data_IF_343951456435
#
_entry.id   IF_343951456435
#
_cell.length_a   1.000
_cell.length_b   1.000
_cell.length_c   1.000
_cell.angle_alpha   90.00
_cell.angle_beta   90.00
_cell.angle_gamma   90.00
#
_symmetry.space_group_name_H-M   'P 1'
#
loop_
_entity.id
_entity.type
_entity.pdbx_description
1 polymer ?
#
# COMPACT_ATOMS: atom_id res chain seq x y z
N UNK A 1 8.15 -5.24 11.26
CA UNK A 1 7.94 -6.28 12.66
C UNK A 1 6.09 -6.25 12.10
N UNK A 2 5.54 -7.56 11.83
CA UNK A 2 3.69 -7.01 11.75
C UNK A 2 3.59 -6.98 13.26
N UNK A 3 2.54 -5.53 13.32
CA UNK A 3 2.35 -5.23 14.70
C UNK A 3 0.86 -6.43 15.12
N UNK A 4 0.70 -6.10 16.21
CA UNK A 4 -0.66 -6.73 16.56
C UNK A 4 -2.05 -6.07 16.36
N UNK A 5 -1.78 -4.83 15.61
CA UNK A 5 -2.83 -4.38 15.21
C UNK A 5 -2.76 -4.67 13.31
N UNK A 6 -1.95 -4.91 12.77
CA UNK A 6 -2.06 -5.09 11.73
C UNK A 6 -2.24 -6.80 11.32
N UNK A 7 -1.99 -7.52 12.25
CA UNK A 7 -2.05 -9.57 12.20
C UNK A 7 -3.92 -9.35 12.83
N UNK A 8 -4.41 -8.31 13.23
CA UNK A 8 -5.83 -8.69 14.03
C UNK A 8 -6.72 -7.72 13.11
N UNK A 9 -6.18 -6.94 11.83
CA UNK A 9 -7.05 -6.47 11.27
C UNK A 9 -8.03 -6.51 10.09
N UNK A 10 -8.00 -8.11 9.86
CA UNK A 10 -8.70 -8.55 9.05
C UNK A 10 -10.21 -9.15 9.81
N UNK A 11 -9.85 -9.90 11.10
CA UNK A 11 -11.13 -9.96 12.29
C UNK A 11 -11.80 -8.67 12.50
N UNK A 12 -10.93 -7.93 13.01
CA UNK A 12 -12.38 -6.50 12.95
C UNK A 12 -12.65 -5.86 12.06
N UNK A 13 -12.23 -6.01 10.68
CA UNK A 13 -13.59 -5.70 9.59
C UNK A 13 -14.47 -6.70 9.34
N UNK A 14 -13.90 -7.79 9.69
CA UNK A 14 -15.26 -8.94 9.89
C UNK A 14 -16.18 -8.05 10.88
N UNK A 15 -15.83 -7.97 11.98
CA UNK A 15 -16.73 -7.78 13.11
C UNK A 15 -17.49 -5.94 12.80
N UNK A 16 -16.90 -5.01 12.23
CA UNK A 16 -17.40 -4.21 11.64
C UNK A 16 -18.83 -4.30 10.36
N UNK A 17 -18.73 -5.22 10.13
CA UNK A 17 -19.22 -5.50 8.91
C UNK A 17 -20.46 -6.26 9.38
N UNK A 18 -20.45 -7.15 10.38
CA UNK A 18 -21.38 -7.62 11.27
C UNK A 18 -22.31 -6.68 11.83
N UNK A 19 -21.78 -5.68 12.85
CA UNK A 19 -22.36 -4.39 13.53
C UNK A 19 -23.11 -3.63 12.27
N UNK A 20 -23.09 -3.42 11.00
CA UNK A 20 -23.18 -2.76 10.55
C UNK A 20 -23.72 -3.22 9.11
N UNK A 21 -25.02 -4.10 9.05
CA UNK A 21 -25.37 -4.71 8.28
C UNK A 21 -25.55 -4.21 6.99
N UNK A 22 -25.38 -4.88 5.32
CA UNK A 22 -25.71 -4.25 4.63
C UNK A 22 -27.39 -4.20 4.67
N UNK A 23 -27.57 -3.33 4.02
CA UNK A 23 -29.58 -3.21 4.10
C UNK A 23 -30.17 -4.06 2.99
N UNK A 24 -30.61 -4.83 3.13
CA UNK A 24 -31.45 -6.20 2.22
C UNK A 24 -32.04 -5.92 0.76
N UNK A 25 -32.90 -4.70 0.99
CA UNK A 25 -33.59 -3.76 0.05
C UNK A 25 -33.65 -2.33 0.07
N UNK A 26 -33.38 -1.68 -1.07
CA UNK A 26 -33.52 -0.28 -1.11
C UNK A 26 -33.19 0.27 -2.48
N UNK A 27 -33.46 1.10 -3.00
CA UNK A 27 -32.25 1.97 -4.00
C UNK A 27 -31.10 2.23 -3.41
N UNK A 28 -29.93 1.19 -3.62
CA UNK A 28 -28.76 1.55 -2.80
C UNK A 28 -28.65 2.91 -2.97
N UNK A 29 -28.25 3.34 -1.69
CA UNK A 29 -27.98 5.04 -1.77
C UNK A 29 -26.66 4.76 -2.42
N UNK A 30 -26.29 5.82 -3.54
CA UNK A 30 -25.36 5.18 -4.41
C UNK A 30 -23.81 5.69 -3.27
N UNK A 31 -24.11 6.35 -2.04
CA UNK A 31 -22.74 6.69 -1.35
C UNK A 31 -22.67 5.56 -0.63
N UNK A 32 -23.34 4.29 -0.02
CA UNK A 32 -22.95 3.09 0.35
C UNK A 32 -22.33 1.88 0.35
N UNK A 33 -21.89 2.19 -1.02
CA UNK A 33 -21.28 0.98 -1.22
C UNK A 33 -19.63 0.87 -0.56
N UNK A 34 -20.09 0.16 0.46
CA UNK A 34 -18.60 0.25 1.00
C UNK A 34 -18.14 -1.44 0.27
N UNK A 35 -16.45 -0.98 0.34
CA UNK A 35 -15.54 -2.49 -0.50
C UNK A 35 -15.07 -2.50 0.82
N UNK A 36 -14.32 -3.99 0.77
CA UNK A 36 -13.92 -4.56 1.96
C UNK A 36 -12.32 -3.64 2.68
N UNK A 37 -11.65 -2.73 1.40
CA UNK A 37 -10.97 -1.80 1.04
C UNK A 37 -10.85 -0.66 2.46
N UNK A 38 -12.79 -0.12 1.99
CA UNK A 38 -13.16 0.44 2.72
C UNK A 38 -13.25 0.51 4.23
N UNK A 39 -13.96 -0.70 4.61
CA UNK A 39 -13.73 -1.20 5.69
C UNK A 39 -12.04 -1.28 6.66
N UNK A 40 -11.41 -1.15 6.33
CA UNK A 40 -10.13 -2.36 6.43
C UNK A 40 -9.66 -0.57 6.50
N UNK A 41 -9.58 0.13 5.54
CA UNK A 41 -9.06 1.92 6.07
C UNK A 41 -10.34 2.52 7.43
N UNK A 42 -11.04 2.11 7.56
CA UNK A 42 -11.42 2.62 8.54
C UNK A 42 -11.28 1.98 10.01
N UNK A 43 -11.12 0.93 10.05
CA UNK A 43 -10.45 -0.05 11.19
C UNK A 43 -8.55 0.25 11.10
N UNK A 44 -8.49 0.25 10.49
CA UNK A 44 -6.74 0.33 10.46
C UNK A 44 -6.39 1.76 11.26
N UNK A 45 -5.35 1.57 12.54
CA UNK A 45 -4.60 3.12 12.66
C UNK A 45 -3.88 4.00 11.63
N UNK A 46 -3.49 3.04 10.92
CA UNK A 46 -2.44 4.22 9.19
C UNK A 46 -3.38 3.10 8.11
N UNK A 47 -3.61 4.05 7.25
CA UNK A 47 -3.95 3.46 5.81
C UNK A 47 -2.78 2.30 5.43
N UNK A 48 -1.16 2.17 5.59
CA UNK A 48 -0.63 1.27 5.06
C UNK A 48 -0.78 -0.03 5.54
N UNK A 49 -1.55 0.30 6.79
CA UNK A 49 -1.39 -1.24 7.37
C UNK A 49 -2.48 -1.82 6.70
N UNK A 50 -3.91 -0.85 6.57
CA UNK A 50 -4.96 -1.79 5.60
C UNK A 50 -4.74 -2.30 4.04
N UNK A 51 -3.60 -1.42 3.42
CA UNK A 51 -3.18 -1.79 2.12
C UNK A 51 -2.28 -3.14 2.30
N UNK A 52 -1.89 -3.39 3.64
CA UNK A 52 -0.65 -4.38 3.50
C UNK A 52 -2.00 -5.58 3.56
N UNK A 53 -3.11 -5.45 4.41
CA UNK A 53 -4.33 -6.44 4.56
C UNK A 53 -4.90 -6.63 3.31
N UNK A 54 -4.77 -5.94 2.75
CA UNK A 54 -5.90 -6.11 1.89
C UNK A 54 -5.35 -6.54 0.85
N UNK A 55 -4.02 -6.40 0.19
CA UNK A 55 -3.52 -7.13 -0.79
C UNK A 55 -2.94 -8.89 -0.44
N UNK A 56 -3.44 -9.12 0.86
CA UNK A 56 -2.80 -10.37 1.51
C UNK A 56 -4.19 -10.92 0.94
N UNK A 57 -5.44 -10.71 1.30
CA UNK A 57 -6.85 -10.86 1.05
C UNK A 57 -6.88 -11.08 -0.47
N UNK A 58 -6.10 -9.83 -1.10
CA UNK A 58 -6.39 -10.12 -2.77
C UNK A 58 -5.69 -11.57 -2.97
N UNK A 59 -4.50 -11.63 -2.52
CA UNK A 59 -3.79 -13.11 -2.86
C UNK A 59 -4.87 -14.00 -3.07
N UNK A 60 -5.71 -14.14 -1.40
CA UNK A 60 -6.38 -15.61 -1.00
C UNK A 60 -7.43 -15.71 -1.39
N UNK A 61 -7.60 -14.84 -2.47
CA UNK A 61 -9.01 -14.71 -3.85
C UNK A 61 -9.86 -13.21 -3.82
N UNK A 62 -9.77 -12.37 -2.59
CA UNK A 62 -10.26 -11.42 -2.84
C UNK A 62 -10.01 -10.56 -4.22
N UNK A 63 -11.06 -10.67 -4.85
CA UNK A 63 -10.88 -9.56 -5.73
C UNK A 63 -10.99 -7.97 -5.56
N UNK A 64 -10.17 -7.09 -5.97
CA UNK A 64 -9.89 -5.45 -5.59
C UNK A 64 -11.27 -4.65 -4.99
N UNK A 65 -12.33 -5.24 -5.51
CA UNK A 65 -13.36 -4.28 -5.65
C UNK A 65 -14.49 -4.46 -4.69
N UNK A 66 -13.95 -6.29 -4.07
CA UNK A 66 -15.32 -6.94 -3.27
C UNK A 66 -16.12 -6.08 -2.45
N UNK A 67 -17.15 -5.69 -3.32
CA UNK A 67 -18.48 -4.49 -2.75
C UNK A 67 -19.06 -5.49 -1.91
N UNK A 68 -19.00 -5.24 -0.94
CA UNK A 68 -20.01 -5.37 -0.06
C UNK A 68 -21.78 -5.35 -0.32
N UNK A 69 -21.76 -5.71 -1.19
CA UNK A 69 -23.55 -6.15 -1.46
C UNK A 69 -23.80 -7.55 -0.71
N UNK A 70 -25.42 -7.43 -0.44
CA UNK A 70 -26.02 -8.54 0.03
C UNK A 70 -25.44 -9.90 -0.70
N UNK A 71 -24.86 -9.76 -1.98
CA UNK A 71 -25.06 -11.20 -2.53
C UNK A 71 -23.75 -11.64 -1.92
N UNK A 72 -22.72 -10.83 -1.53
CA UNK A 72 -21.24 -11.08 -1.39
C UNK A 72 -20.59 -11.14 -0.21
N UNK A 73 -21.60 -10.22 0.76
CA UNK A 73 -21.10 -10.26 2.23
C UNK A 73 -20.44 -11.21 2.60
N UNK A 74 -21.36 -12.01 2.79
CA UNK A 74 -21.24 -13.57 3.61
C UNK A 74 -19.50 -14.55 3.46
N UNK A 75 -19.48 -14.58 1.98
CA UNK A 75 -17.75 -14.53 1.47
C UNK A 75 -16.87 -13.93 1.73
N UNK A 76 -17.16 -12.62 1.81
CA UNK A 76 -16.11 -11.60 2.32
C UNK A 76 -15.84 -11.90 3.85
N UNK A 77 -16.96 -11.76 4.74
CA UNK A 77 -16.71 -11.97 6.17
C UNK A 77 -16.30 -13.44 6.44
N UNK A 78 -16.64 -14.03 5.61
CA UNK A 78 -15.97 -15.62 5.81
C UNK A 78 -14.05 -15.76 5.81
N UNK A 79 -13.60 -15.49 4.40
CA UNK A 79 -12.59 -14.76 4.28
C UNK A 79 -11.45 -14.02 5.27
N UNK A 80 -12.41 -12.88 5.96
CA UNK A 80 -11.67 -11.81 6.38
C UNK A 80 -11.97 -12.36 8.31
N UNK A 81 -12.38 -13.76 8.59
CA UNK A 81 -12.23 -14.74 9.95
C UNK A 81 -10.83 -15.66 9.89
N UNK A 82 -10.87 -16.09 8.52
CA UNK A 82 -10.00 -17.08 8.24
C UNK A 82 -8.22 -16.66 8.29
N UNK A 83 -8.41 -15.43 8.35
CA UNK A 83 -6.92 -14.98 7.75
C UNK A 83 -6.51 -13.82 8.68
N UNK A 84 -5.21 -14.39 9.36
CA UNK A 84 -4.89 -13.92 9.73
C UNK A 84 -3.02 -13.12 9.20
N UNK A 85 -3.26 -11.71 8.60
CA UNK A 85 -1.72 -11.37 8.50
C UNK A 85 -0.82 -11.50 9.48
N UNK A 86 0.02 -12.57 8.75
CA UNK A 86 1.46 -13.32 9.30
C UNK A 86 2.51 -13.24 8.42
N UNK A 87 3.60 -13.71 9.00
CA UNK A 87 4.85 -13.58 8.50
C UNK A 87 4.85 -14.72 7.28
N UNK A 88 4.38 -15.76 7.40
CA UNK A 88 4.27 -16.89 5.99
C UNK A 88 3.75 -15.92 5.20
N UNK A 89 2.12 -14.97 5.29
CA UNK A 89 1.12 -14.60 4.11
C UNK A 89 1.61 -13.53 3.76
N UNK A 90 2.48 -12.41 4.51
CA UNK A 90 3.22 -11.99 4.14
C UNK A 90 4.56 -12.01 2.92
N UNK A 91 5.31 -13.12 3.14
CA UNK A 91 6.17 -13.78 2.37
C UNK A 91 5.70 -14.41 1.37
N UNK A 92 4.65 -14.68 1.56
CA UNK A 92 3.83 -15.22 0.41
C UNK A 92 2.78 -14.28 -0.96
N UNK A 93 2.86 -13.38 -0.02
CA UNK A 93 2.23 -11.93 -0.98
C UNK A 93 3.53 -11.19 -1.47
N UNK A 94 4.41 -10.94 -1.13
CA UNK A 94 5.51 -9.87 -1.44
C UNK A 94 6.41 -10.02 -1.47
N UNK A 95 6.83 -11.76 -1.52
CA UNK A 95 7.69 -12.11 -1.49
C UNK A 95 9.04 -12.24 -0.62
N UNK A 96 10.40 -12.70 -0.53
CA UNK A 96 11.98 -12.73 0.82
C UNK A 96 11.98 -11.40 1.53
N UNK A 97 11.79 -10.38 0.50
CA UNK A 97 12.14 -8.92 1.18
C UNK A 97 10.77 -8.67 1.89
N UNK A 98 9.82 -9.30 1.84
CA UNK A 98 8.49 -8.89 2.42
C UNK A 98 8.68 -7.66 3.75
N UNK A 99 9.48 -7.99 4.55
CA UNK A 99 9.56 -7.19 6.05
C UNK A 99 9.97 -5.40 5.53
N UNK A 100 11.04 -5.01 4.33
CA UNK A 100 11.05 -4.35 3.93
C UNK A 100 10.07 -3.46 3.01
N UNK A 101 9.20 -4.28 2.69
CA UNK A 101 7.58 -3.68 1.89
C UNK A 101 7.04 -3.34 2.91
N UNK A 102 6.82 -4.33 3.60
CA UNK A 102 5.11 -3.93 5.00
C UNK A 102 6.03 -2.85 5.57
N UNK A 103 7.31 -2.91 6.33
CA UNK A 103 7.71 -1.83 6.76
C UNK A 103 7.58 -0.33 6.01
N UNK A 104 7.87 -0.54 4.89
CA UNK A 104 7.82 1.02 4.01
C UNK A 104 6.77 1.14 3.59
N UNK A 105 5.85 0.43 4.08
CA UNK A 105 4.00 0.85 3.62
C UNK A 105 3.48 1.47 4.72
N UNK A 106 3.67 0.68 6.11
CA UNK A 106 3.65 1.50 7.36
C UNK A 106 4.01 2.82 7.67
N UNK A 107 5.50 2.77 7.32
CA UNK A 107 6.34 3.98 7.41
C UNK A 107 6.14 5.45 6.75
N UNK A 108 5.72 4.78 5.36
CA UNK A 108 5.51 6.05 4.82
C UNK A 108 3.72 6.31 4.77
N UNK A 109 3.09 5.58 5.23
CA UNK A 109 1.49 5.76 6.10
C UNK A 109 2.03 6.98 7.11
N UNK A 110 2.40 6.48 7.70
CA UNK A 110 2.81 7.25 9.26
C UNK A 110 3.57 8.68 8.66
N UNK A 111 4.31 8.86 7.62
CA UNK A 111 5.05 10.32 7.47
C UNK A 111 3.69 10.96 7.09
N UNK A 112 3.21 10.43 6.12
CA UNK A 112 2.12 11.23 5.08
C UNK A 112 1.18 11.65 5.87
N UNK A 113 0.76 10.76 6.85
CA UNK A 113 -0.55 10.99 7.83
C UNK A 113 -0.44 12.16 8.88
N UNK A 114 0.78 12.14 9.06
CA UNK A 114 1.15 13.41 9.89
C UNK A 114 1.65 14.43 8.62
N UNK A 115 1.96 14.78 7.79
CA UNK A 115 2.58 15.25 6.84
C UNK A 115 1.78 15.89 5.98
N UNK A 116 0.21 15.73 5.67
CA UNK A 116 -0.02 15.96 4.31
C UNK A 116 -0.68 17.11 4.14
N UNK A 117 -0.60 18.04 5.75
CA UNK A 117 -0.38 19.68 4.95
C UNK A 117 0.96 20.23 4.60
N UNK A 118 1.65 19.77 4.54
CA UNK A 118 3.26 20.57 4.00
C UNK A 118 3.05 20.57 2.41
N UNK A 119 3.55 21.84 2.00
CA UNK A 119 3.36 22.76 0.57
C UNK A 119 4.23 21.95 -0.86
N UNK A 120 5.84 20.99 -0.43
CA UNK A 120 5.98 21.42 -1.40
C UNK A 120 7.37 20.20 -1.18
N UNK A 121 7.26 18.74 -1.63
CA UNK A 121 8.27 18.00 -2.22
C UNK A 121 8.46 18.92 -3.68
N UNK A 122 9.61 19.38 -3.42
CA UNK A 122 10.13 20.45 -4.08
C UNK A 122 11.45 19.13 -4.85
N UNK A 123 10.37 18.21 -6.30
CA UNK A 123 11.34 17.59 -7.27
C UNK A 123 12.99 17.59 -7.55
N UNK A 124 13.45 17.05 -6.72
CA UNK A 124 14.52 16.76 -7.15
C UNK A 124 14.93 15.73 -8.66
N UNK A 125 14.24 16.60 -9.85
CA UNK A 125 14.71 15.65 -11.41
C UNK A 125 15.70 14.59 -11.23
N UNK A 126 15.58 13.86 -10.17
CA UNK A 126 16.00 12.67 -11.11
C UNK A 126 15.32 12.46 -12.83
N UNK A 127 16.18 12.56 -13.65
CA UNK A 127 15.43 12.51 -15.06
C UNK A 127 14.47 11.55 -15.26
N UNK A 128 13.44 11.73 -15.63
CA UNK A 128 12.53 10.65 -15.71
C UNK A 128 12.69 9.65 -16.30
N UNK A 129 13.73 9.43 -17.66
CA UNK A 129 13.93 8.46 -18.21
C UNK A 129 15.23 7.57 -17.34
N UNK A 130 15.82 8.23 -16.79
CA UNK A 130 16.94 7.68 -15.96
C UNK A 130 16.08 6.38 -14.41
N UNK A 131 14.92 7.04 -14.13
CA UNK A 131 13.49 6.74 -13.20
C UNK A 131 13.15 5.43 -13.94
N UNK A 132 12.37 5.67 -15.23
CA UNK A 132 12.00 4.78 -15.81
C UNK A 132 12.82 3.65 -16.87
N UNK A 133 14.28 3.65 -16.46
CA UNK A 133 14.76 2.52 -16.68
C UNK A 133 15.63 1.80 -15.26
N UNK A 134 15.78 2.83 -14.15
CA UNK A 134 15.87 1.90 -13.22
C UNK A 134 14.62 1.07 -12.69
N UNK A 135 13.36 1.55 -13.02
CA UNK A 135 12.26 1.12 -12.76
C UNK A 135 11.79 -0.28 -13.80
N UNK A 136 12.37 -0.21 -15.63
CA UNK A 136 12.42 -1.12 -16.20
C UNK A 136 13.32 -2.40 -15.73
N UNK A 137 14.69 -1.83 -15.13
CA UNK A 137 15.15 -2.80 -14.92
C UNK A 137 14.86 -4.05 -13.25
N UNK A 138 14.38 -3.41 -12.46
CA UNK A 138 13.65 -3.81 -11.66
C UNK A 138 12.31 -4.59 -11.75
N UNK A 139 11.66 -4.29 -13.01
CA UNK A 139 10.39 -5.18 -13.22
C UNK A 139 11.06 -6.43 -14.11
N UNK A 140 11.99 -6.67 -15.09
CA UNK A 140 12.53 -7.35 -15.23
C UNK A 140 12.97 -8.62 -14.61
N UNK A 141 14.14 -7.86 -13.48
CA UNK A 141 14.43 -8.69 -12.78
C UNK A 141 13.48 -9.07 -11.78
N UNK A 142 12.55 -8.56 -11.52
CA UNK A 142 10.95 -9.72 -10.82
C UNK A 142 10.40 -10.46 -11.71
N UNK A 143 10.54 -10.32 -13.17
CA UNK A 143 10.25 -11.21 -14.36
C UNK A 143 10.78 -12.34 -14.00
N UNK A 144 11.98 -12.08 -14.16
CA UNK A 144 13.11 -12.92 -14.90
C UNK A 144 13.41 -14.39 -13.17
N UNK A 145 12.76 -13.64 -12.17
CA UNK A 145 12.99 -14.13 -10.92
C UNK A 145 11.23 -14.63 -10.51
N UNK A 146 10.77 -14.70 -11.60
CA UNK A 146 9.04 -15.27 -11.31
C UNK A 146 8.23 -14.61 -10.01
N UNK A 147 8.54 -12.94 -9.97
CA UNK A 147 8.14 -12.17 -8.51
C UNK A 147 7.36 -11.41 -9.21
N UNK A 148 6.69 -11.31 -10.49
CA UNK A 148 6.20 -9.95 -10.47
C UNK A 148 4.79 -9.64 -10.11
N UNK A 149 3.99 -10.82 -9.80
CA UNK A 149 3.01 -10.38 -9.02
C UNK A 149 3.16 -9.63 -7.37
N UNK A 150 4.14 -10.46 -6.81
CA UNK A 150 4.64 -10.07 -5.14
C UNK A 150 5.10 -8.31 -5.62
N UNK A 151 5.68 -7.75 -6.53
CA UNK A 151 6.55 -6.77 -7.16
C UNK A 151 5.39 -5.94 -7.25
N UNK A 152 4.43 -5.87 -8.17
CA UNK A 152 3.46 -5.54 -8.17
C UNK A 152 2.40 -5.07 -6.79
N UNK A 153 1.89 -5.68 -5.89
CA UNK A 153 1.69 -6.16 -4.98
C UNK A 153 2.65 -5.25 -3.77
N UNK A 154 3.51 -5.24 -3.61
CA UNK A 154 4.43 -4.73 -2.79
C UNK A 154 4.58 -2.76 -2.92
N UNK A 155 4.02 -2.50 -4.56
CA UNK A 155 4.06 -1.22 -4.80
C UNK A 155 2.38 -0.72 -4.25
N UNK A 156 1.66 -2.01 -4.76
CA UNK A 156 -0.42 -1.34 -4.06
C UNK A 156 -0.41 -1.47 -2.89
N UNK A 157 0.32 -2.43 -1.95
CA UNK A 157 0.80 -2.27 -0.45
C UNK A 157 1.08 -0.63 0.53
N UNK A 158 1.81 -0.37 -0.48
CA UNK A 158 2.77 0.92 -0.34
C UNK A 158 1.61 2.30 -0.56
N UNK A 159 1.42 1.96 -1.51
CA UNK A 159 0.15 3.01 -1.87
C UNK A 159 -0.93 2.24 -3.21
N UNK A 160 -1.92 2.26 -2.48
CA UNK A 160 -3.37 1.45 -3.20
C UNK A 160 -3.44 2.16 -4.44
N UNK A 161 -3.55 1.75 -5.34
CA UNK A 161 -4.01 2.80 -7.00
C UNK A 161 -5.23 2.60 -7.05
N UNK A 162 -6.25 1.47 -6.16
CA UNK A 162 -7.48 1.98 -5.90
C UNK A 162 -8.02 3.43 -5.25
N UNK A 163 -7.25 3.50 -4.43
CA UNK A 163 -7.21 4.46 -3.48
C UNK A 163 -7.03 5.81 -4.46
N UNK A 164 -6.38 5.94 -5.00
CA UNK A 164 -6.15 7.22 -6.41
C UNK A 164 -7.47 7.33 -7.18
N UNK A 165 -8.28 6.18 -6.99
CA UNK A 165 -9.80 6.57 -7.96
C UNK A 165 -10.54 7.34 -7.08
N UNK A 166 -11.04 8.53 -7.05
CA UNK A 166 -11.47 9.54 -6.40
C UNK A 166 -12.96 8.84 -4.87
N UNK A 167 -12.91 8.03 -5.45
CA UNK A 167 -14.62 7.15 -4.76
C UNK A 167 -13.92 7.33 -3.31
N UNK A 168 -12.42 6.67 -2.84
CA UNK A 168 -11.92 6.42 -1.41
C UNK A 168 -10.88 7.70 -0.88
N UNK A 169 -10.48 8.82 -1.84
CA UNK A 169 -10.02 9.92 -1.32
C UNK A 169 -10.64 10.93 0.05
N UNK A 170 -10.20 11.33 0.73
CA UNK A 170 -10.92 12.08 1.52
C UNK A 170 -11.40 13.68 0.86
N UNK A 171 -12.43 14.32 1.15
CA UNK A 171 -12.25 15.77 0.83
C UNK A 171 -11.54 16.73 1.17
N UNK A 172 -10.89 16.23 2.10
CA UNK A 172 -9.57 17.51 2.54
C UNK A 172 -8.31 16.77 2.26
N UNK A 173 -8.12 15.49 1.64
CA UNK A 173 -6.81 14.95 1.06
C UNK A 173 -7.01 15.68 -0.47
N UNK A 174 -5.20 15.90 -0.59
CA UNK A 174 -4.71 16.00 -2.09
C UNK A 174 -3.77 14.96 -2.10
N UNK A 175 -3.99 13.61 -2.33
CA UNK A 175 -3.22 12.85 -3.30
C UNK A 175 -2.63 13.91 -4.25
N UNK A 176 -1.37 13.82 -3.86
CA UNK A 176 0.34 14.14 -5.37
C UNK A 176 0.68 13.03 -5.44
N UNK A 177 0.29 13.01 -7.08
CA UNK A 177 0.63 11.59 -8.17
C UNK A 177 2.39 11.90 -7.82
N UNK A 178 3.26 12.52 -7.50
CA UNK A 178 4.49 12.57 -7.16
C UNK A 178 4.31 11.79 -6.42
N UNK A 179 4.51 12.41 -4.90
CA UNK A 179 4.25 11.29 -3.78
C UNK A 179 4.02 9.98 -3.76
N UNK A 180 3.23 9.85 -4.57
CA UNK A 180 2.51 8.36 -4.48
C UNK A 180 3.22 7.56 -5.36
N UNK A 181 3.93 7.95 -6.24
CA UNK A 181 4.63 7.31 -7.60
C UNK A 181 6.21 7.11 -6.64
N UNK A 182 6.77 8.19 -6.03
CA UNK A 182 8.17 7.88 -5.16
C UNK A 182 7.84 6.53 -4.10
N UNK A 183 6.85 7.08 -3.34
CA UNK A 183 6.38 5.61 -2.24
C UNK A 183 6.11 4.13 -3.03
N UNK A 184 5.71 4.32 -4.34
CA UNK A 184 5.42 3.12 -5.21
C UNK A 184 7.07 2.87 -5.44
N UNK A 185 7.74 3.77 -6.31
CA UNK A 185 9.16 3.16 -6.78
C UNK A 185 9.90 2.76 -5.78
N UNK A 186 9.37 3.04 -4.58
CA UNK A 186 10.64 2.86 -3.18
C UNK A 186 10.26 1.06 -2.94
N UNK A 187 8.55 1.19 -2.96
CA UNK A 187 8.64 -0.12 -2.64
C UNK A 187 9.05 -1.12 -3.87
N UNK A 188 8.62 -0.94 -4.84
CA UNK A 188 9.35 -1.59 -5.70
C UNK A 188 10.48 -1.64 -5.88
N UNK A 189 11.41 -1.08 -5.42
CA UNK A 189 12.91 -1.54 -5.49
C UNK A 189 13.14 -2.81 -4.25
N UNK A 190 12.53 -2.09 -3.07
CA UNK A 190 12.32 -3.28 -1.80
C UNK A 190 12.33 -4.14 -2.07
N UNK A 191 11.64 -4.90 -2.97
CA UNK A 191 10.77 -5.69 -3.24
C UNK A 191 11.61 -6.84 -4.31
N UNK A 192 12.79 -5.98 -4.80
CA UNK A 192 13.86 -6.86 -5.84
C UNK A 192 15.20 -6.52 -4.78
N UNK A 193 15.30 -5.71 -3.65
CA UNK A 193 16.66 -5.60 -3.41
C UNK A 193 17.53 -6.54 -3.33
N UNK A 194 17.16 -7.66 -3.24
CA UNK A 194 18.15 -9.32 -2.80
C UNK A 194 18.55 -9.83 -4.57
N UNK A 195 18.15 -9.18 -5.36
CA UNK A 195 18.36 -9.38 -7.02
C UNK A 195 19.33 -8.39 -7.17
N UNK A 196 20.02 -6.85 -6.45
CA UNK A 196 20.85 -6.79 -7.13
C UNK A 196 22.00 -7.12 -7.76
N UNK A 197 22.77 -7.16 -9.02
CA UNK A 197 23.68 -7.63 -8.89
C UNK A 197 23.79 -9.10 -9.90
N UNK A 198 22.21 -9.24 -9.87
CA UNK A 198 21.82 -10.46 -11.19
C UNK A 198 21.02 -9.64 -12.06
N UNK A 199 21.43 -10.48 -13.51
CA UNK A 199 20.96 -9.34 -14.58
C UNK A 199 22.03 -8.21 -14.86
N UNK A 200 20.98 -7.27 -15.46
CA UNK A 200 21.00 -5.90 -15.70
C UNK A 200 21.09 -4.71 -14.32
N UNK A 201 20.49 -5.38 -12.84
CA UNK A 201 19.78 -5.00 -12.02
C UNK A 201 20.98 -4.60 -11.13
N UNK A 202 21.18 -3.41 -10.72
CA UNK A 202 22.19 -2.36 -10.02
C UNK A 202 22.00 -1.98 -9.20
N UNK A 203 22.63 -1.86 -8.22
CA UNK A 203 22.22 -1.27 -6.58
C UNK A 203 21.88 0.56 -7.19
N UNK A 204 22.66 1.02 -7.93
CA UNK A 204 22.65 2.45 -8.77
C UNK A 204 20.89 2.43 -9.48
N UNK A 205 20.37 1.68 -9.47
CA UNK A 205 19.36 1.60 -10.17
C UNK A 205 18.17 1.64 -9.11
N UNK A 206 18.27 0.77 -7.61
CA UNK A 206 17.71 0.71 -6.78
C UNK A 206 17.71 2.08 -6.02
N UNK A 207 18.87 2.49 -6.25
CA UNK A 207 19.19 3.53 -5.11
C UNK A 207 18.62 5.11 -6.31
N UNK A 208 18.11 5.19 -7.20
CA UNK A 208 17.42 5.89 -8.22
C UNK A 208 16.05 5.30 -8.18
N UNK A 209 15.34 4.93 -7.79
CA UNK A 209 13.96 4.28 -7.32
C UNK A 209 13.98 5.22 -6.01
N UNK A 210 15.03 4.78 -4.86
CA UNK A 210 14.62 4.60 -3.67
C UNK A 210 14.35 6.57 -3.05
N UNK A 211 15.63 6.90 -3.81
CA UNK A 211 16.23 8.40 -3.63
C UNK A 211 14.54 9.38 -3.36
N UNK A 212 14.19 9.24 -4.54
CA UNK A 212 12.97 10.26 -4.32
C UNK A 212 12.07 10.81 -2.96
N UNK A 213 11.95 8.93 -2.39
CA UNK A 213 11.44 9.06 -1.17
C UNK A 213 12.00 9.76 0.22
N UNK A 214 13.64 9.28 0.39
CA UNK A 214 14.49 9.17 1.00
C UNK A 214 14.64 10.77 1.20
N UNK A 215 14.84 11.72 0.09
CA UNK A 215 15.17 13.05 0.08
C UNK A 215 13.79 14.07 0.74
N UNK A 216 12.56 13.49 0.23
CA UNK A 216 10.63 13.72 0.21
C UNK A 216 11.06 13.74 2.12
N UNK A 217 11.26 12.70 2.98
CA UNK A 217 10.90 12.52 3.54
C UNK A 217 11.94 13.02 5.31
N UNK A 218 13.42 13.21 4.72
CA UNK A 218 14.43 14.25 5.35
C UNK A 218 13.46 15.60 5.49
N UNK A 219 13.17 16.26 4.09
CA UNK A 219 12.10 18.00 3.90
C UNK A 219 11.55 17.60 5.06
N UNK A 220 10.90 16.77 5.25
CA UNK A 220 9.18 17.12 6.11
C UNK A 220 9.95 16.44 7.64
N UNK A 221 10.54 16.42 8.10
CA UNK A 221 10.89 15.87 9.09
C UNK A 221 12.14 17.38 9.84
N UNK A 222 12.71 17.84 8.99
CA UNK A 222 13.48 19.25 9.01
C UNK A 222 12.69 20.37 9.56
N UNK A 223 11.18 20.34 8.20
CA UNK A 223 10.23 21.17 8.33
C UNK A 223 9.56 21.21 10.09
N UNK A 224 9.28 19.80 10.48
CA UNK A 224 8.57 19.93 11.58
C UNK A 224 9.33 20.24 12.57
N UNK A 225 10.77 19.76 13.10
CA UNK A 225 11.28 20.19 13.65
C UNK A 225 11.54 21.58 13.97
N UNK A 226 11.32 22.51 12.66
CA UNK A 226 11.44 23.88 12.75
C UNK A 226 10.56 24.61 12.85
N UNK A 227 9.33 23.91 12.93
CA UNK A 227 7.89 24.14 13.42
C UNK A 227 7.34 24.12 14.64
N UNK A 228 8.28 23.38 15.34
CA UNK A 228 7.81 22.95 17.15
C UNK A 228 9.01 24.16 18.05
N UNK A 229 9.94 24.27 17.23
CA UNK A 229 11.04 25.19 18.00
C UNK A 229 10.87 26.68 18.61
#
# INVERSE_FOLDING_TARGET
MITDELRLLPAQAAQVIRRHPVPDRGPSVPDMRLSVLAVLLHCAPLRGEAFVAFQVLQRRGLPGEYFLDPGHVDDAVALLDEIDVSDAECAATFGPNWRSVVGHAVDAASVLHEGFAVPTWTTGVVGSHRRLGAWACARDAACEAGRLESWYRAQDAAWERQYMDDATVRVDERVRSDVATAVRDAAAALAVADLAGTGDLTSAHLDTLLEPWRTGVGRLSDRYCAATG
#
